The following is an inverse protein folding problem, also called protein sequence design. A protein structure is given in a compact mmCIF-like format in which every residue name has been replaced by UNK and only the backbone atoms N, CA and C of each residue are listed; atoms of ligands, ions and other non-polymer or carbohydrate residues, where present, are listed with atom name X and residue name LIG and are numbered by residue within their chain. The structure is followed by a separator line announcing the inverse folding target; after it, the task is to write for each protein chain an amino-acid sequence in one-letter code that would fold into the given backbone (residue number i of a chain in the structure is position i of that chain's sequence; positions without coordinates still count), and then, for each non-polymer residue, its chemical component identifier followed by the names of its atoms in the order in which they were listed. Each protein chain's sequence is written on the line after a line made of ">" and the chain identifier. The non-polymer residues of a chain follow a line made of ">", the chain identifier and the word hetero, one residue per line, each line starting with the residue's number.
data_IF_280907257194
#
_entry.id   IF_280907257194
#
_cell.length_a   1.000
_cell.length_b   1.000
_cell.length_c   1.000
_cell.angle_alpha   90.00
_cell.angle_beta   90.00
_cell.angle_gamma   90.00
#
_symmetry.space_group_name_H-M   'P 1'
#
loop_
_entity.id
_entity.type
_entity.pdbx_description
1 polymer ?
#
# COMPACT_ATOMS: atom_id res chain seq x y z
N UNK A 1 41.05 -43.89 -24.49
CA UNK A 1 40.93 -42.52 -23.90
C UNK A 1 39.56 -42.17 -23.77
N UNK A 2 39.61 -41.89 -22.48
CA UNK A 2 38.46 -41.43 -21.87
C UNK A 2 38.22 -40.14 -22.05
N UNK A 3 37.12 -39.74 -22.68
CA UNK A 3 36.56 -38.36 -22.81
C UNK A 3 35.81 -37.72 -21.55
N UNK A 4 36.77 -36.72 -20.87
CA UNK A 4 36.25 -35.99 -19.51
C UNK A 4 35.69 -34.50 -20.03
N UNK A 5 34.29 -35.02 -20.33
CA UNK A 5 33.60 -33.78 -20.38
C UNK A 5 33.91 -32.97 -19.01
N UNK A 6 33.82 -32.20 -19.19
CA UNK A 6 33.92 -31.09 -18.09
C UNK A 6 32.91 -31.19 -17.43
N UNK A 7 32.75 -31.54 -16.00
CA UNK A 7 31.53 -31.12 -14.95
C UNK A 7 30.76 -29.75 -14.88
N UNK A 8 29.24 -30.04 -15.26
CA UNK A 8 28.63 -29.23 -15.01
C UNK A 8 28.57 -28.92 -13.38
N UNK A 9 29.05 -28.24 -12.74
CA UNK A 9 28.73 -27.57 -11.41
C UNK A 9 26.94 -26.97 -11.28
N UNK A 10 26.14 -27.20 -10.47
CA UNK A 10 24.82 -26.69 -10.60
C UNK A 10 24.54 -25.27 -10.83
N UNK A 11 24.08 -25.28 -12.31
CA UNK A 11 23.80 -23.97 -12.56
C UNK A 11 22.95 -23.40 -11.57
N UNK A 12 23.81 -22.27 -11.04
CA UNK A 12 22.79 -21.64 -9.59
C UNK A 12 22.00 -20.83 -10.60
N UNK A 13 20.58 -21.23 -10.37
CA UNK A 13 19.79 -20.54 -10.93
C UNK A 13 19.65 -19.05 -10.81
N UNK A 14 19.37 -18.36 -11.95
CA UNK A 14 19.06 -16.78 -12.10
C UNK A 14 18.31 -16.58 -11.38
N UNK A 15 18.57 -15.65 -9.84
CA UNK A 15 17.45 -15.10 -8.64
C UNK A 15 17.18 -13.75 -9.47
N UNK A 16 15.87 -13.31 -9.73
CA UNK A 16 15.38 -12.17 -10.14
C UNK A 16 14.19 -11.90 -9.22
N UNK A 17 14.19 -10.96 -8.91
CA UNK A 17 13.55 -10.04 -7.97
C UNK A 17 12.96 -8.60 -8.76
N UNK A 18 11.91 -9.00 -8.89
CA UNK A 18 10.58 -7.19 -9.54
C UNK A 18 9.88 -7.02 -8.69
N UNK A 19 10.06 -5.38 -8.92
CA UNK A 19 8.78 -4.78 -7.95
C UNK A 19 8.19 -4.44 -8.94
N UNK A 20 6.88 -4.40 -9.08
CA UNK A 20 5.68 -3.95 -9.96
C UNK A 20 4.41 -2.82 -9.43
N UNK A 21 4.25 -3.01 -7.98
CA UNK A 21 3.67 -2.22 -7.24
C UNK A 21 4.23 -0.68 -6.93
N UNK A 22 3.94 -0.02 -7.83
CA UNK A 22 4.52 1.67 -8.15
C UNK A 22 5.67 1.56 -9.53
N UNK A 23 6.68 1.99 -9.24
CA UNK A 23 7.68 2.18 -10.09
C UNK A 23 8.48 0.73 -10.59
N UNK A 24 8.69 0.36 -12.18
CA UNK A 24 9.03 -0.64 -12.41
C UNK A 24 11.01 -0.96 -12.01
N UNK A 25 10.70 -2.01 -10.77
CA UNK A 25 12.59 -1.84 -10.47
C UNK A 25 12.89 -3.67 -10.65
N UNK A 26 13.54 -3.82 -11.07
CA UNK A 26 14.70 -5.29 -11.07
C UNK A 26 16.10 -5.32 -10.64
N UNK A 27 15.98 -6.51 -10.12
CA UNK A 27 17.13 -7.00 -9.66
C UNK A 27 17.39 -8.13 -9.79
N UNK A 28 18.46 -8.46 -10.44
CA UNK A 28 19.49 -9.81 -10.71
C UNK A 28 20.19 -10.28 -9.85
N UNK A 29 20.31 -11.19 -9.12
CA UNK A 29 21.48 -11.97 -8.13
C UNK A 29 22.10 -10.53 -7.09
N UNK A 30 21.00 -9.96 -6.49
CA UNK A 30 21.28 -9.22 -5.92
C UNK A 30 21.69 -7.45 -6.36
N UNK A 31 21.89 -7.23 -7.56
CA UNK A 31 22.33 -5.87 -8.05
C UNK A 31 21.03 -5.69 -8.78
N UNK A 32 21.01 -4.17 -8.99
CA UNK A 32 19.92 -3.66 -9.24
C UNK A 32 20.32 -3.23 -11.30
N UNK A 33 19.14 -3.76 -11.70
CA UNK A 33 19.29 -3.76 -12.99
C UNK A 33 18.62 -2.31 -13.78
N UNK A 34 19.18 -1.38 -14.92
CA UNK A 34 18.66 0.09 -15.21
C UNK A 34 17.91 -0.86 -16.08
N UNK A 35 16.67 -0.73 -16.48
CA UNK A 35 15.83 -0.75 -17.98
C UNK A 35 16.06 0.40 -18.79
N UNK A 36 16.10 0.27 -19.71
CA UNK A 36 16.50 1.49 -20.84
C UNK A 36 15.00 1.62 -21.58
N UNK A 37 14.30 2.83 -20.83
CA UNK A 37 12.81 3.48 -21.50
C UNK A 37 12.19 2.45 -20.84
N UNK A 38 10.93 3.57 -20.83
CA UNK A 38 9.24 2.60 -20.47
C UNK A 38 9.29 1.44 -21.37
N UNK A 39 9.37 1.17 -22.91
CA UNK A 39 8.88 0.02 -23.55
C UNK A 39 9.81 -1.20 -22.83
N UNK A 40 10.74 -1.40 -22.64
CA UNK A 40 11.80 -2.52 -22.10
C UNK A 40 10.92 -2.64 -20.91
N UNK A 41 10.41 -1.55 -19.89
CA UNK A 41 9.83 -2.15 -18.47
C UNK A 41 8.13 -2.60 -18.59
N UNK A 42 7.68 -1.79 -19.90
CA UNK A 42 6.27 -2.02 -20.14
C UNK A 42 6.43 -3.54 -20.70
N UNK A 43 7.62 -4.38 -20.93
CA UNK A 43 7.60 -5.57 -21.76
C UNK A 43 8.14 -6.72 -20.56
N UNK A 44 9.01 -5.75 -19.48
CA UNK A 44 9.57 -6.83 -18.29
C UNK A 44 8.03 -7.15 -17.39
N UNK A 45 7.30 -6.09 -17.46
CA UNK A 45 6.40 -6.20 -16.59
C UNK A 45 4.84 -6.92 -17.23
N UNK A 46 4.78 -6.96 -18.03
CA UNK A 46 4.02 -8.01 -19.17
C UNK A 46 4.62 -9.50 -19.08
N UNK A 47 5.76 -9.23 -19.11
CA UNK A 47 6.32 -11.32 -19.20
C UNK A 47 6.33 -11.53 -17.88
N UNK A 48 6.29 -10.92 -16.64
CA UNK A 48 6.47 -11.36 -15.18
C UNK A 48 5.26 -11.73 -15.15
N UNK A 49 4.12 -10.69 -15.00
CA UNK A 49 2.76 -11.05 -15.06
C UNK A 49 2.19 -12.16 -15.51
N UNK A 50 2.76 -12.65 -16.60
CA UNK A 50 1.92 -13.63 -17.69
C UNK A 50 2.35 -15.07 -17.24
N UNK A 51 3.77 -14.93 -16.93
CA UNK A 51 5.23 -16.24 -16.67
C UNK A 51 4.29 -17.40 -17.69
N UNK A 52 3.89 -17.40 -19.03
CA UNK A 52 4.43 -18.22 -20.18
C UNK A 52 4.53 -17.64 -21.30
N UNK A 53 5.38 -18.51 -22.34
CA UNK A 53 5.77 -18.15 -23.34
C UNK A 53 4.77 -17.82 -24.36
N UNK A 54 4.63 -16.77 -24.54
CA UNK A 54 3.57 -16.02 -25.87
C UNK A 54 3.83 -15.87 -27.50
N UNK A 55 3.01 -15.65 -28.15
CA UNK A 55 3.01 -15.50 -29.51
C UNK A 55 3.41 -13.56 -29.44
N UNK A 56 4.50 -13.56 -30.04
CA UNK A 56 5.04 -12.12 -30.20
C UNK A 56 3.98 -10.97 -30.61
N UNK A 57 3.51 -11.62 -31.82
CA UNK A 57 2.05 -10.40 -32.25
C UNK A 57 1.17 -10.99 -31.60
N UNK A 58 0.75 -11.35 -30.34
CA UNK A 58 0.01 -11.21 -29.60
C UNK A 58 -0.05 -10.06 -28.51
N UNK A 59 1.58 -10.30 -27.79
CA UNK A 59 2.82 -9.35 -27.00
C UNK A 59 2.57 -8.19 -27.64
N UNK A 60 2.86 -7.78 -28.75
CA UNK A 60 2.95 -6.52 -29.45
C UNK A 60 1.24 -5.79 -29.44
N UNK A 61 0.62 -7.11 -29.61
CA UNK A 61 -1.04 -6.38 -29.86
C UNK A 61 -1.23 -5.53 -28.36
N UNK A 62 -1.11 -6.43 -27.24
CA UNK A 62 -1.67 -6.14 -25.92
C UNK A 62 -0.83 -4.85 -26.03
N UNK A 63 0.68 -5.05 -25.89
CA UNK A 63 1.76 -3.56 -25.12
C UNK A 63 0.84 -2.06 -26.03
N UNK A 64 0.58 -2.89 -27.32
CA UNK A 64 0.75 -1.31 -28.19
C UNK A 64 -0.46 -1.78 -29.04
N UNK A 65 -1.97 -1.87 -28.69
CA UNK A 65 -3.03 -1.76 -29.87
C UNK A 65 -3.21 -1.12 -30.81
N UNK A 66 -2.59 0.41 -30.81
CA UNK A 66 -3.27 1.10 -31.44
C UNK A 66 -1.64 1.85 -32.19
N UNK A 67 -1.02 1.16 -32.70
CA UNK A 67 0.20 1.17 -32.87
C UNK A 67 0.26 0.25 -34.19
N UNK A 68 0.19 1.25 -35.48
CA UNK A 68 0.69 1.05 -36.78
C UNK A 68 1.93 0.06 -37.21
N UNK A 69 2.52 -0.07 -36.05
CA UNK A 69 3.77 -0.90 -35.68
C UNK A 69 4.24 -1.34 -34.84
N UNK A 70 3.22 -2.45 -34.29
CA UNK A 70 3.00 -2.47 -32.52
C UNK A 70 4.88 -3.94 -32.66
N UNK A 71 4.64 -4.24 -33.69
CA UNK A 71 5.68 -5.61 -34.17
C UNK A 71 7.00 -4.66 -34.29
N UNK A 72 7.26 -3.82 -34.34
CA UNK A 72 8.38 -2.37 -34.45
C UNK A 72 8.76 -2.40 -32.82
N UNK A 73 7.65 -1.62 -32.07
CA UNK A 73 7.73 -1.37 -30.95
C UNK A 73 8.24 -2.29 -30.04
N UNK A 74 7.60 -4.05 -30.16
CA UNK A 74 8.20 -5.07 -29.50
C UNK A 74 9.73 -5.58 -29.83
N UNK A 75 9.88 -5.06 -31.09
CA UNK A 75 11.61 -5.30 -31.40
C UNK A 75 12.28 -4.31 -30.57
N UNK A 76 12.18 -3.27 -30.82
CA UNK A 76 13.01 -2.24 -30.39
C UNK A 76 12.88 -2.36 -28.36
N UNK A 77 11.18 -2.51 -27.60
CA UNK A 77 11.98 -3.17 -26.40
C UNK A 77 12.70 -3.97 -25.71
N UNK A 78 12.60 -5.20 -26.81
CA UNK A 78 13.05 -6.26 -26.48
C UNK A 78 14.79 -6.14 -26.78
N UNK A 79 15.01 -5.04 -27.47
CA UNK A 79 16.67 -4.77 -28.42
C UNK A 79 17.40 -4.04 -26.93
N UNK A 80 16.29 -3.32 -26.36
CA UNK A 80 16.65 -2.16 -25.17
C UNK A 80 16.98 -3.26 -23.67
N UNK A 81 15.72 -4.21 -23.67
CA UNK A 81 16.06 -5.37 -22.43
C UNK A 81 17.23 -6.11 -22.70
N UNK A 82 17.34 -6.77 -23.56
CA UNK A 82 18.45 -7.41 -24.23
C UNK A 82 19.73 -6.22 -23.85
N UNK A 83 19.87 -5.00 -24.17
CA UNK A 83 20.61 -4.55 -24.12
C UNK A 83 21.24 -3.91 -23.11
N UNK A 84 20.40 -3.68 -21.61
CA UNK A 84 20.32 -4.04 -20.38
C UNK A 84 21.09 -4.74 -19.46
N UNK A 85 20.39 -5.55 -20.39
CA UNK A 85 21.18 -7.27 -19.88
C UNK A 85 22.51 -7.46 -20.12
N UNK A 86 22.84 -7.38 -21.00
CA UNK A 86 24.44 -7.39 -21.89
C UNK A 86 24.96 -6.00 -21.22
N UNK A 87 25.05 -5.09 -20.77
CA UNK A 87 25.67 -4.00 -20.22
C UNK A 87 25.32 -3.88 -18.58
N UNK A 88 25.05 -4.81 -17.81
CA UNK A 88 25.09 -5.21 -16.73
C UNK A 88 26.11 -6.52 -16.84
N UNK A 89 25.86 -7.39 -17.16
CA UNK A 89 27.22 -8.52 -17.56
C UNK A 89 26.43 -10.15 -17.92
N UNK A 90 25.29 -9.60 -18.15
CA UNK A 90 24.23 -10.80 -18.12
C UNK A 90 23.94 -11.41 -19.58
N UNK A 91 23.93 -12.45 -19.88
CA UNK A 91 23.43 -13.05 -21.10
C UNK A 91 21.60 -13.20 -21.27
N UNK A 92 21.36 -12.69 -21.89
CA UNK A 92 19.97 -12.11 -21.95
C UNK A 92 19.22 -13.16 -22.00
N UNK A 93 19.92 -14.75 -22.98
CA UNK A 93 18.73 -15.89 -23.21
C UNK A 93 18.71 -16.81 -21.50
N UNK A 94 20.02 -16.25 -20.42
CA UNK A 94 19.43 -16.82 -19.12
C UNK A 94 18.36 -16.29 -18.40
N UNK A 95 17.75 -15.45 -18.83
CA UNK A 95 16.18 -15.08 -18.45
C UNK A 95 15.12 -15.25 -19.54
N UNK A 96 15.54 -15.19 -20.86
CA UNK A 96 14.58 -14.71 -21.62
C UNK A 96 14.38 -16.17 -22.30
N UNK A 97 13.31 -16.69 -22.81
CA UNK A 97 13.11 -17.72 -24.02
C UNK A 97 12.31 -16.89 -25.05
N UNK A 98 12.81 -17.17 -26.50
CA UNK A 98 13.04 -16.37 -27.19
C UNK A 98 13.26 -16.80 -28.80
N UNK A 99 12.23 -16.97 -29.36
CA UNK A 99 12.29 -17.55 -30.82
C UNK A 99 12.25 -16.49 -32.41
N UNK A 100 11.33 -16.74 -33.37
CA UNK A 100 11.37 -16.18 -34.02
C UNK A 100 9.97 -15.46 -34.00
N UNK A 101 9.02 -16.76 -33.73
CA UNK A 101 7.34 -16.48 -33.16
C UNK A 101 7.08 -16.18 -31.76
N UNK A 102 8.26 -16.36 -30.75
CA UNK A 102 7.35 -16.74 -29.40
C UNK A 102 8.38 -15.68 -28.43
N UNK A 103 7.64 -15.44 -27.31
CA UNK A 103 8.91 -14.68 -26.36
C UNK A 103 8.07 -15.20 -24.77
N UNK A 104 8.83 -15.23 -23.82
CA UNK A 104 8.91 -15.58 -22.07
C UNK A 104 9.77 -14.91 -21.66
N UNK A 105 10.00 -15.50 -20.39
CA UNK A 105 10.79 -15.37 -19.57
C UNK A 105 10.76 -17.37 -19.84
N UNK A 106 12.26 -17.33 -19.02
CA UNK A 106 12.28 -18.76 -19.05
C UNK A 106 11.98 -19.59 -17.84
N UNK A 107 12.05 -20.85 -17.60
CA UNK A 107 10.82 -21.05 -16.61
C UNK A 107 11.59 -21.43 -15.64
N UNK A 108 13.20 -21.82 -15.38
CA UNK A 108 14.44 -22.17 -14.59
C UNK A 108 14.92 -20.89 -13.93
N UNK A 109 14.17 -19.75 -14.14
CA UNK A 109 14.29 -18.75 -13.10
C UNK A 109 13.66 -19.03 -12.03
N UNK A 110 14.85 -18.12 -11.33
CA UNK A 110 14.06 -18.17 -9.54
C UNK A 110 13.45 -16.73 -9.64
N UNK A 111 12.39 -16.13 -9.64
CA UNK A 111 11.65 -15.23 -9.99
C UNK A 111 10.64 -14.88 -8.18
N UNK A 112 10.79 -13.63 -7.61
CA UNK A 112 10.75 -13.20 -6.66
C UNK A 112 10.25 -11.81 -6.81
N UNK A 113 8.37 -11.72 -6.78
CA UNK A 113 7.58 -10.63 -7.35
C UNK A 113 6.81 -10.15 -5.95
N UNK A 114 6.50 -8.80 -6.36
CA UNK A 114 6.36 -7.89 -5.43
C UNK A 114 4.55 -8.03 -5.37
N UNK A 115 3.89 -8.33 -6.54
CA UNK A 115 2.58 -8.52 -6.41
C UNK A 115 2.39 -10.19 -6.18
N UNK A 116 3.06 -11.16 -6.32
CA UNK A 116 2.80 -12.50 -5.91
C UNK A 116 2.83 -12.64 -4.11
N UNK A 117 3.90 -11.72 -3.65
CA UNK A 117 3.71 -11.71 -2.08
C UNK A 117 2.68 -10.84 -1.50
N UNK A 118 2.23 -10.01 -2.48
CA UNK A 118 1.12 -9.21 -2.27
C UNK A 118 -0.25 -9.98 -2.45
N UNK A 119 -0.47 -10.51 -3.18
CA UNK A 119 -1.19 -11.66 -2.83
C UNK A 119 -1.39 -12.64 -1.96
N UNK A 120 -0.07 -13.02 -1.77
CA UNK A 120 -0.28 -13.81 -0.18
C UNK A 120 -0.68 -13.13 0.72
N UNK A 121 -0.01 -12.16 0.77
CA UNK A 121 -0.22 -11.67 2.41
C UNK A 121 -1.59 -11.17 1.98
N UNK A 122 -2.37 -10.76 0.95
CA UNK A 122 -3.89 -10.33 0.96
C UNK A 122 -5.05 -12.24 1.22
N UNK A 123 -4.18 -12.54 0.35
CA UNK A 123 -5.56 -14.23 -0.06
C UNK A 123 -4.78 -15.47 0.30
N UNK A 124 -3.61 -15.35 0.85
CA UNK A 124 -2.82 -16.59 1.14
C UNK A 124 -2.99 -17.47 2.70
N UNK A 125 -2.52 -18.32 2.44
CA UNK A 125 -2.77 -19.53 4.04
C UNK A 125 -2.95 -18.80 5.51
N UNK A 126 -1.86 -17.87 5.13
CA UNK A 126 -1.83 -17.00 6.72
C UNK A 126 -1.72 -15.71 6.25
N UNK A 127 -3.01 -14.89 6.20
CA UNK A 127 -3.36 -13.69 5.69
C UNK A 127 -2.31 -12.51 6.32
N UNK A 128 -1.64 -11.57 5.91
CA UNK A 128 -0.97 -10.29 6.90
C UNK A 128 -1.59 -9.09 5.99
N UNK A 129 -2.64 -8.30 5.95
CA UNK A 129 -2.70 -7.33 5.72
C UNK A 129 -1.91 -6.13 6.29
N UNK A 130 -1.48 -6.03 7.03
CA UNK A 130 0.01 -5.52 7.23
C UNK A 130 0.96 -5.18 6.06
N UNK A 131 1.50 -6.69 5.96
CA UNK A 131 2.55 -6.53 4.57
C UNK A 131 2.14 -6.26 3.46
N UNK A 132 1.03 -6.48 3.12
CA UNK A 132 0.10 -6.27 1.62
C UNK A 132 0.13 -4.52 1.84
N UNK A 133 -0.29 -3.81 2.75
CA UNK A 133 -0.04 -2.08 2.79
C UNK A 133 1.46 -2.00 2.89
N UNK A 134 2.80 -2.28 3.42
CA UNK A 134 3.94 -2.11 2.81
C UNK A 134 4.33 -2.82 1.53
N UNK A 135 3.64 -3.75 0.98
CA UNK A 135 4.17 -4.07 -0.59
C UNK A 135 3.72 -3.06 -1.14
N UNK A 136 2.43 -2.77 -0.92
CA UNK A 136 1.55 -1.63 -2.05
C UNK A 136 2.52 -0.24 -2.27
N UNK A 137 3.91 0.26 -2.66
CA UNK A 137 4.17 1.31 -2.84
C UNK A 137 3.34 2.52 -3.86
N UNK A 138 2.67 1.83 -4.69
CA UNK A 138 1.91 2.31 -5.86
C UNK A 138 1.23 1.65 -6.70
N UNK A 139 0.45 1.98 -7.80
CA UNK A 139 -0.11 1.42 -8.59
C UNK A 139 0.57 0.33 -9.57
N UNK A 140 0.25 -0.55 -9.50
CA UNK A 140 0.55 -1.24 -10.66
C UNK A 140 1.68 -0.47 -11.63
N UNK A 141 2.57 -0.66 -11.84
CA UNK A 141 3.34 -0.18 -13.17
C UNK A 141 3.29 1.62 -13.51
N UNK A 142 2.71 2.01 -12.34
CA UNK A 142 2.06 3.50 -12.33
C UNK A 142 2.72 4.40 -13.70
N UNK A 143 4.05 4.40 -13.84
CA UNK A 143 4.88 4.98 -14.94
C UNK A 143 3.92 4.93 -16.27
N UNK A 144 3.32 3.17 -16.15
CA UNK A 144 3.10 2.83 -17.45
C UNK A 144 1.91 2.74 -17.89
N UNK A 145 0.98 3.47 -18.91
CA UNK A 145 -0.14 3.93 -19.50
C UNK A 145 -0.60 2.92 -20.05
N UNK A 146 0.02 1.75 -20.16
CA UNK A 146 -0.79 0.57 -21.03
C UNK A 146 -1.89 -0.25 -20.67
N UNK A 147 -2.91 -0.15 -21.47
CA UNK A 147 -4.39 -0.68 -21.06
C UNK A 147 -4.10 -2.06 -20.61
N UNK A 148 -3.45 -3.16 -20.91
CA UNK A 148 -3.06 -4.28 -20.74
C UNK A 148 -3.15 -4.77 -19.46
N UNK A 149 -2.63 -3.77 -18.98
CA UNK A 149 -2.22 -3.72 -17.08
C UNK A 149 -3.99 -3.14 -16.17
N UNK A 150 -4.89 -2.60 -16.75
CA UNK A 150 -5.64 -1.67 -16.33
C UNK A 150 -6.34 -2.81 -15.19
N UNK A 151 -7.10 -3.63 -15.64
CA UNK A 151 -7.37 -4.97 -14.94
C UNK A 151 -7.09 -5.08 -13.49
N UNK A 152 -5.94 -5.69 -13.68
CA UNK A 152 -5.11 -6.19 -12.76
C UNK A 152 -4.69 -4.72 -11.52
N UNK A 153 -4.44 -3.68 -12.19
CA UNK A 153 -4.59 -2.36 -11.45
C UNK A 153 -5.55 -2.00 -10.72
N UNK A 154 -6.58 -2.16 -11.25
CA UNK A 154 -7.99 -2.20 -10.78
C UNK A 154 -8.04 -3.65 -9.35
N UNK A 155 -7.80 -4.42 -9.77
CA UNK A 155 -7.86 -5.64 -8.77
C UNK A 155 -7.07 -5.28 -7.59
N UNK A 156 -5.76 -4.62 -7.84
CA UNK A 156 -5.03 -4.80 -6.64
C UNK A 156 -4.98 -3.36 -6.12
N UNK A 157 -5.60 -2.32 -6.37
CA UNK A 157 -6.11 -1.23 -5.59
C UNK A 157 -7.40 -1.52 -5.30
N UNK A 158 -8.01 -2.29 -5.41
CA UNK A 158 -9.49 -2.66 -4.40
C UNK A 158 -8.91 -3.72 -3.21
N UNK A 159 -7.78 -4.81 -3.46
CA UNK A 159 -7.29 -5.09 -2.75
C UNK A 159 -6.74 -4.89 -1.68
N UNK A 160 -5.96 -3.63 -2.02
CA UNK A 160 -5.15 -2.67 -0.89
C UNK A 160 -5.94 -2.35 -0.22
N UNK A 161 -7.45 -1.29 -0.80
CA UNK A 161 -7.94 -1.02 0.19
C UNK A 161 -8.82 -1.72 0.96
N UNK A 162 -9.05 -3.03 1.01
CA UNK A 162 -9.73 -4.14 1.37
C UNK A 162 -8.90 -4.49 2.52
N UNK A 163 -7.32 -4.18 2.74
CA UNK A 163 -6.29 -4.69 3.68
C UNK A 163 -6.05 -3.50 4.41
N UNK A 164 -6.28 -1.66 4.03
CA UNK A 164 -6.42 -0.71 4.89
C UNK A 164 -7.36 -1.08 5.93
N UNK A 165 -8.71 -1.49 5.61
CA UNK A 165 -10.23 -1.37 6.20
C UNK A 165 -9.42 -2.36 7.61
N UNK A 166 -8.95 -3.63 6.76
CA UNK A 166 -8.80 -4.50 8.13
C UNK A 166 -7.58 -4.43 9.05
N UNK A 167 -6.91 -3.72 8.74
CA UNK A 167 -5.78 -2.80 9.27
C UNK A 167 -6.44 -1.70 10.15
N UNK A 168 -7.29 -0.87 9.90
CA UNK A 168 -7.39 0.02 10.42
C UNK A 168 -9.10 -0.33 11.65
N UNK A 169 -9.35 -1.67 11.47
CA UNK A 169 -10.02 -2.14 12.32
C UNK A 169 -9.58 -3.22 13.56
N UNK A 170 -8.32 -3.82 12.75
CA UNK A 170 -7.27 -4.16 13.74
C UNK A 170 -7.21 -3.66 14.74
N UNK A 171 -6.45 -2.80 14.30
CA UNK A 171 -5.59 -1.39 15.17
C UNK A 171 -6.59 -0.42 16.36
N UNK A 172 -8.12 -0.64 15.25
CA UNK A 172 -9.53 0.12 16.64
C UNK A 172 -9.75 -0.68 17.73
N UNK A 173 -9.43 -2.23 17.21
CA UNK A 173 -9.73 -3.30 18.40
C UNK A 173 -8.47 -2.92 19.81
N UNK A 174 -7.05 -3.17 18.74
CA UNK A 174 -6.34 -3.08 19.77
C UNK A 174 -5.72 -1.87 20.59
N UNK A 175 -6.93 -0.74 20.35
CA UNK A 175 -6.68 0.42 20.95
C UNK A 175 -5.89 1.07 20.45
N UNK A 176 -4.72 0.88 19.33
CA UNK A 176 -4.29 2.12 19.25
C UNK A 176 -4.82 3.45 17.39
N UNK A 177 -5.28 3.96 18.29
CA UNK A 177 -6.25 5.12 17.81
C UNK A 177 -5.18 5.37 16.88
N UNK A 178 -3.77 5.71 17.30
CA UNK A 178 -3.02 6.74 15.55
C UNK A 178 -2.93 6.30 15.15
N UNK A 179 -2.99 4.73 15.08
CA UNK A 179 -2.25 3.49 13.88
C UNK A 179 -4.11 3.40 12.71
N UNK A 180 -4.97 3.34 13.60
CA UNK A 180 -6.78 3.29 13.47
C UNK A 180 -6.40 4.23 12.53
N UNK A 181 -6.61 5.75 12.31
CA UNK A 181 -6.68 7.34 12.05
C UNK A 181 -5.61 7.21 10.79
N UNK A 182 -4.55 6.39 10.96
CA UNK A 182 -4.03 6.49 9.45
C UNK A 182 -3.99 5.90 8.65
N UNK A 183 -4.47 4.28 8.88
CA UNK A 183 -4.80 3.55 7.93
C UNK A 183 -6.51 4.28 7.48
N UNK A 184 -6.96 4.13 8.13
CA UNK A 184 -8.33 5.19 7.41
C UNK A 184 -8.38 6.37 6.99
N UNK A 185 -7.22 7.34 6.64
CA UNK A 185 -7.15 8.34 6.31
C UNK A 185 -6.59 7.98 4.77
N UNK A 186 -5.78 7.03 4.64
CA UNK A 186 -4.85 6.13 3.27
C UNK A 186 -5.65 6.08 2.85
N UNK A 187 -6.99 5.19 3.34
CA UNK A 187 -7.72 5.18 2.23
C UNK A 187 -8.31 5.99 1.89
N UNK A 188 -9.12 6.92 2.44
CA UNK A 188 -9.84 8.22 2.28
C UNK A 188 -8.87 8.97 1.58
N UNK A 189 -7.92 8.79 1.08
CA UNK A 189 -7.03 9.77 0.27
C UNK A 189 -7.12 9.03 -1.09
N UNK A 190 -7.58 7.54 -1.61
CA UNK A 190 -7.74 7.00 -2.54
C UNK A 190 -9.64 7.24 -2.93
N UNK A 191 -10.24 6.75 -2.01
CA UNK A 191 -11.96 6.61 -2.25
C UNK A 191 -12.39 7.47 -1.19
N UNK A 192 -12.59 8.87 -1.33
CA UNK A 192 -13.52 9.60 -0.18
C UNK A 192 -14.72 9.34 0.26
N UNK A 193 -15.20 8.21 -0.54
CA UNK A 193 -16.82 7.85 -0.55
C UNK A 193 -16.71 6.69 0.46
N UNK A 194 -15.72 5.83 0.93
CA UNK A 194 -15.84 4.24 1.67
C UNK A 194 -16.24 4.88 3.24
N UNK A 195 -17.24 4.24 3.03
CA UNK A 195 -17.79 4.55 4.57
C UNK A 195 -17.34 4.00 5.75
N UNK A 196 -16.70 2.90 5.17
CA UNK A 196 -15.89 2.35 6.40
C UNK A 196 -14.81 2.80 6.72
N UNK A 197 -14.06 3.77 6.41
CA UNK A 197 -12.91 4.44 6.95
C UNK A 197 -13.44 5.72 7.62
N UNK A 198 -14.88 6.08 7.03
CA UNK A 198 -15.63 7.24 8.21
C UNK A 198 -15.74 6.69 9.04
N UNK A 199 -16.51 5.50 9.14
CA UNK A 199 -16.79 5.03 10.56
C UNK A 199 -15.98 4.72 11.43
N UNK A 200 -14.77 4.12 11.02
CA UNK A 200 -13.03 4.10 11.58
C UNK A 200 -12.69 5.53 12.25
N UNK A 201 -12.81 6.35 11.82
CA UNK A 201 -12.70 7.72 12.20
C UNK A 201 -13.34 8.26 13.38
N UNK A 202 -15.13 7.82 13.14
CA UNK A 202 -16.03 8.30 14.03
C UNK A 202 -15.90 7.94 15.37
N UNK A 203 -15.26 6.59 15.38
CA UNK A 203 -15.01 5.74 16.54
C UNK A 203 -13.49 6.44 17.80
N UNK A 204 -12.48 6.87 16.55
CA UNK A 204 -11.52 7.06 16.85
C UNK A 204 -11.66 8.73 17.92
N UNK A 205 -12.56 9.57 17.16
CA UNK A 205 -12.76 10.63 18.12
C UNK A 205 -13.60 10.57 18.42
N UNK A 206 -14.39 9.80 18.39
CA UNK A 206 -15.50 9.33 20.08
C UNK A 206 -14.91 8.78 21.12
N UNK A 207 -13.46 8.47 20.90
CA UNK A 207 -12.28 7.98 21.98
C UNK A 207 -11.65 8.42 21.96
N UNK A 208 -11.09 9.28 21.50
CA UNK A 208 -9.67 10.20 22.02
C UNK A 208 -10.19 11.80 21.62
N UNK A 209 -11.01 12.00 20.46
CA UNK A 209 -11.32 13.31 20.37
C UNK A 209 -12.28 14.15 20.99
N UNK A 210 -12.67 15.05 20.02
CA UNK A 210 -13.78 16.23 20.80
C UNK A 210 -15.18 15.66 20.01
N UNK A 211 -16.24 16.08 20.40
CA UNK A 211 -17.49 16.19 19.89
C UNK A 211 -17.59 16.59 18.59
N UNK A 212 -16.91 18.23 18.40
CA UNK A 212 -17.10 18.64 17.48
C UNK A 212 -15.87 17.96 16.24
N UNK A 213 -15.32 17.27 16.45
CA UNK A 213 -14.71 16.57 15.91
C UNK A 213 -15.55 15.10 15.31
N UNK A 214 -16.21 14.53 15.96
CA UNK A 214 -17.49 13.93 15.49
C UNK A 214 -18.32 14.41 14.58
N UNK A 215 -18.53 15.49 14.99
CA UNK A 215 -19.86 16.11 14.03
C UNK A 215 -19.48 16.37 12.68
N UNK A 216 -18.18 17.44 12.81
CA UNK A 216 -17.61 17.88 11.48
C UNK A 216 -17.69 16.30 10.50
N UNK A 217 -17.11 15.16 11.22
CA UNK A 217 -16.61 14.06 10.13
C UNK A 217 -17.77 13.35 9.70
N UNK A 218 -18.69 13.44 10.32
CA UNK A 218 -19.85 12.95 9.88
C UNK A 218 -20.82 14.03 8.72
N UNK A 219 -20.52 15.15 9.04
CA UNK A 219 -21.46 15.92 7.81
C UNK A 219 -20.42 16.11 6.60
N UNK A 220 -19.05 15.93 6.85
CA UNK A 220 -18.44 16.06 5.70
C UNK A 220 -18.95 14.80 4.68
N UNK A 221 -18.82 13.22 5.64
CA UNK A 221 -19.20 12.46 4.66
C UNK A 221 -20.49 12.58 3.98
N UNK A 222 -21.70 13.12 4.72
CA UNK A 222 -23.34 12.69 4.55
C UNK A 222 -22.88 14.26 3.21
N UNK A 223 -22.39 15.46 3.40
CA UNK A 223 -22.02 15.84 2.26
C UNK A 223 -21.98 15.54 1.13
N UNK A 224 -20.73 14.74 1.21
CA UNK A 224 -19.84 14.05 0.01
C UNK A 224 -21.04 12.81 -0.79
N UNK A 225 -21.70 12.15 -0.06
CA UNK A 225 -22.25 11.30 -0.39
C UNK A 225 -23.92 11.65 -1.16
N UNK A 226 -23.95 12.97 -0.55
CA UNK A 226 -24.89 13.55 -0.88
C UNK A 226 -25.05 14.40 -2.35
N UNK A 227 -23.69 15.04 -2.54
CA UNK A 227 -23.31 15.85 -3.64
C UNK A 227 -22.66 14.81 -4.59
N UNK A 228 -22.21 13.65 -4.38
CA UNK A 228 -21.34 12.91 -5.39
C UNK A 228 -22.85 11.59 -6.05
N UNK A 229 -23.59 11.12 -4.79
CA UNK A 229 -24.16 9.84 -5.14
C UNK A 229 -25.37 10.58 -4.97
N UNK A 230 -25.94 11.11 -4.43
CA UNK A 230 -27.55 11.77 -3.98
C UNK A 230 -27.75 10.26 -3.14
N UNK A 231 -27.07 9.85 -2.48
CA UNK A 231 -27.86 9.24 -1.27
C UNK A 231 -27.52 9.74 0.15
N UNK A 232 -28.13 9.12 1.14
CA UNK A 232 -27.65 9.31 2.79
C UNK A 232 -26.75 8.01 3.28
N UNK A 233 -25.79 8.66 4.36
CA UNK A 233 -25.04 6.98 4.86
C UNK A 233 -26.05 6.16 4.85
N UNK A 234 -25.15 4.65 5.18
CA UNK A 234 -25.36 3.71 5.52
C UNK A 234 -26.00 3.66 6.99
N UNK A 235 -27.09 2.99 6.90
CA UNK A 235 -27.66 2.44 8.44
C UNK A 235 -26.34 2.64 10.08
N UNK A 236 -25.37 1.80 8.96
CA UNK A 236 -24.17 1.54 10.29
C UNK A 236 -23.67 2.53 10.27
N UNK A 237 -23.30 3.44 9.59
CA UNK A 237 -22.57 4.57 9.51
C UNK A 237 -23.12 5.42 10.56
N UNK A 238 -24.34 5.83 10.20
CA UNK A 238 -25.27 6.52 11.38
C UNK A 238 -25.26 6.08 12.94
N UNK A 239 -25.65 4.82 12.54
CA UNK A 239 -25.02 3.96 14.48
C UNK A 239 -23.86 4.09 15.01
N UNK A 240 -23.05 4.68 14.52
CA UNK A 240 -21.39 4.53 14.51
C UNK A 240 -21.22 6.07 15.13
N UNK A 241 -21.70 7.00 14.10
CA UNK A 241 -22.16 8.53 14.62
C UNK A 241 -22.71 8.94 15.84
N UNK A 242 -23.72 7.96 16.00
CA UNK A 242 -24.86 8.30 17.34
C UNK A 242 -23.54 7.97 18.61
N UNK A 243 -23.15 6.40 18.51
CA UNK A 243 -22.37 5.90 19.18
C UNK A 243 -21.37 6.64 19.81
N UNK A 244 -20.24 7.30 18.47
CA UNK A 244 -19.20 8.25 18.96
C UNK A 244 -19.63 9.83 19.57
N UNK A 245 -20.69 9.85 19.01
CA UNK A 245 -21.32 11.28 20.21
C UNK A 245 -21.65 11.16 21.55
N UNK A 246 -22.23 9.64 21.80
CA UNK A 246 -22.68 9.01 23.18
C UNK A 246 -21.29 9.41 24.22
N UNK A 247 -20.44 8.57 23.63
CA UNK A 247 -18.67 8.31 24.20
C UNK A 247 -17.71 9.87 24.15
N UNK A 248 -18.47 10.73 23.48
CA UNK A 248 -17.95 12.07 23.37
C UNK A 248 -18.16 12.95 24.15
N UNK A 249 -19.62 12.54 24.71
CA UNK A 249 -20.45 13.78 25.57
C UNK A 249 -20.07 12.59 27.11
N UNK A 250 -20.06 11.33 27.42
CA UNK A 250 -19.45 11.45 28.51
C UNK A 250 -18.22 11.52 29.05
N UNK A 251 -17.30 11.54 28.08
CA UNK A 251 -15.81 11.64 28.46
C UNK A 251 -15.32 13.17 28.82
N UNK A 252 -16.72 14.34 27.88
CA UNK A 252 -16.60 15.54 28.31
C UNK A 252 -17.07 15.77 29.84
N UNK A 253 -18.03 15.26 30.28
CA UNK A 253 -18.77 15.22 31.02
C UNK A 253 -17.71 14.82 32.45
N UNK A 254 -16.81 13.71 32.53
CA UNK A 254 -16.21 13.28 33.12
C UNK A 254 -14.57 13.95 33.32
N UNK A 255 -14.35 14.83 32.42
CA UNK A 255 -13.30 15.81 32.50
C UNK A 255 -13.78 17.40 33.39
N UNK A 256 -15.41 17.74 32.99
CA UNK A 256 -15.60 18.73 34.13
C UNK A 256 -15.74 18.39 35.54
N UNK A 257 -16.18 16.86 35.82
CA UNK A 257 -16.00 16.47 37.10
C UNK A 257 -14.93 16.68 37.45
N UNK A 258 -13.72 16.06 36.63
CA UNK A 258 -11.89 15.89 37.80
C UNK A 258 -12.09 17.54 37.70
N UNK A 259 -11.97 18.49 36.59
CA UNK A 259 -11.74 19.78 37.27
C UNK A 259 -12.34 20.31 38.46
N UNK A 260 -13.18 19.79 38.40
CA UNK A 260 -14.28 20.76 39.92
C UNK A 260 -13.97 19.80 40.56
N UNK A 261 -13.58 18.84 40.80
CA UNK A 261 -12.48 18.17 42.13
C UNK A 261 -11.50 18.65 42.51
N UNK A 262 -10.71 18.86 41.06
CA UNK A 262 -9.47 18.95 41.32
C UNK A 262 -9.27 20.69 42.03
N UNK A 263 -10.24 21.54 41.35
CA UNK A 263 -10.56 23.05 41.50
C UNK A 263 -10.99 23.38 43.35
N UNK A 264 -11.77 22.57 43.89
CA UNK A 264 -12.13 22.24 45.46
C UNK A 264 -11.17 21.83 46.11
N UNK A 265 -9.97 20.87 45.65
CA UNK A 265 -8.76 20.20 46.64
C UNK A 265 -7.87 21.13 46.05
N UNK A 266 -8.01 22.24 45.81
CA UNK A 266 -6.48 23.33 45.46
C UNK A 266 -7.32 24.85 46.62
N UNK A 267 -8.67 24.60 46.70
CA UNK A 267 -9.25 25.37 47.65
C UNK A 267 -9.10 24.91 48.90
N UNK A 268 -8.80 23.74 49.01
CA UNK A 268 -8.92 23.02 50.50
C UNK A 268 -7.43 23.15 50.85
N UNK A 269 -6.63 23.47 49.80
CA UNK A 269 -5.39 23.28 50.76
C UNK A 269 -4.41 24.96 50.22
N UNK A 270 -5.45 25.64 51.37
CA UNK A 270 -5.27 27.05 51.15
C UNK A 270 -3.27 27.20 51.02
N UNK A 271 -2.94 29.09 51.04
CA UNK A 271 -1.53 29.17 50.64
C UNK A 271 -0.94 29.06 52.18
N UNK A 272 0.59 27.83 52.23
CA UNK A 272 0.47 27.56 53.51
C UNK A 272 1.12 29.23 53.95
N UNK A 273 1.07 29.77 55.05
CA UNK A 273 1.72 30.49 55.83
C UNK A 273 2.85 30.82 55.38
N UNK A 274 3.84 31.83 54.94
CA UNK A 274 4.97 31.83 54.64
C UNK A 274 5.21 32.19 56.51
N UNK A 275 6.04 31.00 56.96
CA UNK A 275 6.99 31.76 58.22
C UNK A 275 7.90 32.30 57.91
N UNK A 276 8.00 33.68 58.59
CA UNK A 276 8.45 34.69 58.27
C UNK A 276 9.98 34.39 59.52
N UNK A 277 11.35 34.80 58.63
CA UNK A 277 12.14 34.61 59.45
C UNK A 277 11.97 35.41 60.79
N UNK A 278 12.47 34.58 61.71
CA UNK A 278 13.04 35.41 62.75
C UNK A 278 14.13 36.24 62.92
N UNK A 279 14.08 37.77 63.02
CA UNK A 279 14.87 38.51 63.04
C UNK A 279 15.98 38.14 64.54
N UNK A 280 17.39 37.46 64.22
CA UNK A 280 18.05 37.69 65.15
C UNK A 280 19.20 38.90 65.63
N UNK A 281 18.30 39.63 66.46
CA UNK A 281 18.97 40.74 67.02
C UNK A 281 20.49 40.63 67.70
N UNK A 282 21.55 41.05 67.37
CA UNK A 282 22.99 41.13 67.81
C UNK A 282 22.66 41.31 69.32
N UNK A 283 23.77 40.84 70.22
CA UNK A 283 24.29 41.94 71.46
C UNK A 283 25.75 41.20 71.54
#
# INVERSE_FOLDING_TARGET
>A
MVDRRPGWGPVRALRVSVRLLGRVELEINGRRLRLAGRQAQALVALLVLVRRVRARDAIATDLWPDALGATGSLRQALWLLRSSLTAAGLDPDQLLESDADALGLRPDVDLDVDVDRFDDAVGGPAPDPGLAIELYQGELVECLGHECFARERERLADAYEDALVLVAERRLAEHDMPGAREAALRLLARDPLREEAHRVLLRVYGSDGTRAQVLRQFRRLSDLLRRELDVEPLPETVAAFQHAMHHAEARSAEAVVHLRLAETAFVAVGPGRATEPASVAAG
#
